data_IF_752362020560
#
_entry.id   IF_752362020560
#
_cell.length_a   1.000
_cell.length_b   1.000
_cell.length_c   1.000
_cell.angle_alpha   90.00
_cell.angle_beta   90.00
_cell.angle_gamma   90.00
#
_symmetry.space_group_name_H-M   'P 1'
#
loop_
_entity.id
_entity.type
_entity.pdbx_description
1 polymer ?
#
# COMPACT_ATOMS: atom_id res chain seq x y z
N UNK A 1 -11.47 9.72 14.62
CA UNK A 1 -11.36 8.99 13.54
C UNK A 1 -10.35 9.69 12.43
N UNK A 2 -9.65 9.01 12.03
CA UNK A 2 -8.13 8.96 10.96
C UNK A 2 -9.27 9.47 9.17
N UNK A 3 -8.51 10.50 8.75
CA UNK A 3 -9.05 10.95 7.21
C UNK A 3 -8.46 9.86 6.09
N UNK A 4 -8.71 10.01 5.45
CA UNK A 4 -7.81 8.71 3.95
C UNK A 4 -6.79 9.12 3.36
N UNK A 5 -6.50 10.57 3.95
CA UNK A 5 -4.64 10.98 3.67
C UNK A 5 -4.03 10.10 4.83
N UNK A 6 -4.24 10.27 6.28
CA UNK A 6 -4.13 9.36 6.74
C UNK A 6 -3.67 7.94 6.93
N UNK A 7 -4.72 7.54 6.41
CA UNK A 7 -4.64 5.94 5.93
C UNK A 7 -3.79 5.73 4.94
N UNK A 8 -4.09 6.38 3.91
CA UNK A 8 -2.90 6.14 2.45
C UNK A 8 -1.59 6.69 3.55
N UNK A 9 -1.03 7.81 4.32
CA UNK A 9 0.31 7.10 4.60
C UNK A 9 0.89 6.77 5.29
N UNK A 10 -0.27 5.63 5.99
CA UNK A 10 0.30 4.33 6.94
C UNK A 10 0.28 3.06 5.99
N UNK A 11 -0.57 2.98 5.18
CA UNK A 11 -0.51 2.09 3.76
C UNK A 11 0.73 2.68 2.82
N UNK A 12 0.99 3.67 2.71
CA UNK A 12 2.14 3.41 1.87
C UNK A 12 3.57 3.58 2.52
N UNK A 13 3.55 3.87 4.26
CA UNK A 13 4.69 3.39 4.67
C UNK A 13 4.84 2.03 5.02
N UNK A 14 3.92 1.11 5.28
CA UNK A 14 3.51 -0.14 4.95
C UNK A 14 4.29 -0.93 4.19
N UNK A 15 3.66 -0.28 2.78
CA UNK A 15 4.12 -0.86 1.42
C UNK A 15 6.00 -0.61 1.21
N UNK A 16 6.02 0.34 1.78
CA UNK A 16 7.42 1.07 1.41
C UNK A 16 8.61 -0.34 2.38
N UNK A 17 7.86 -0.88 3.31
CA UNK A 17 8.73 -1.50 4.31
C UNK A 17 8.54 -3.11 3.66
N UNK A 18 8.11 -3.31 3.27
CA UNK A 18 7.51 -4.82 2.33
C UNK A 18 7.99 -4.93 0.66
N UNK A 19 8.47 -3.29 0.66
CA UNK A 19 9.00 -3.43 -1.01
C UNK A 19 10.35 -4.17 -1.39
N UNK A 20 11.35 -3.73 -0.19
CA UNK A 20 12.66 -4.63 -0.44
C UNK A 20 12.40 -5.96 -0.32
N UNK A 21 11.98 -6.67 -0.04
CA UNK A 21 11.39 -8.06 0.31
C UNK A 21 10.91 -8.81 -0.89
N UNK A 22 10.26 -7.79 -1.18
CA UNK A 22 9.04 -8.27 -2.85
C UNK A 22 9.94 -7.99 -3.90
N UNK A 23 11.02 -7.24 -3.86
CA UNK A 23 11.64 -6.71 -4.84
C UNK A 23 13.22 -7.95 -5.21
N UNK A 24 13.51 -8.14 -3.68
CA UNK A 24 14.44 -9.30 -3.72
C UNK A 24 13.50 -10.11 -3.93
N UNK A 25 12.53 -10.55 -4.31
CA UNK A 25 12.14 -12.05 -4.68
C UNK A 25 11.80 -11.92 -5.89
N UNK A 26 12.06 -10.80 -6.77
CA UNK A 26 11.80 -10.24 -8.25
C UNK A 26 10.55 -9.28 -8.62
N UNK A 27 9.74 -9.45 -7.12
CA UNK A 27 7.95 -8.96 -7.28
C UNK A 27 8.35 -7.80 -7.01
N UNK A 28 6.97 -6.78 -7.16
CA UNK A 28 6.55 -5.36 -6.21
C UNK A 28 5.68 -5.36 -5.90
N UNK A 29 5.30 -4.45 -5.13
CA UNK A 29 3.85 -3.94 -4.91
C UNK A 29 3.49 -2.78 -5.29
N UNK A 30 2.20 -2.31 -5.58
CA UNK A 30 1.51 -0.60 -5.73
C UNK A 30 0.36 -0.49 -5.31
N UNK A 31 0.27 0.28 -4.69
CA UNK A 31 -0.96 1.00 -4.11
C UNK A 31 -1.40 1.48 -5.25
N UNK A 32 -2.94 1.00 -5.80
CA UNK A 32 -3.87 1.59 -6.38
C UNK A 32 -4.93 2.19 -6.30
N UNK A 33 -5.57 1.88 -5.42
CA UNK A 33 -6.92 3.35 -4.66
C UNK A 33 -6.94 2.73 -3.61
N UNK A 34 -7.42 3.68 -2.45
CA UNK A 34 -8.25 3.69 -1.34
C UNK A 34 -9.38 4.13 -0.90
N UNK A 35 -10.50 3.29 -1.28
CA UNK A 35 -12.06 3.75 -1.91
C UNK A 35 -12.53 4.20 -0.78
N UNK A 36 -14.16 4.87 -0.77
CA UNK A 36 -14.39 5.66 0.31
C UNK A 36 -14.91 4.66 1.40
N UNK A 37 -15.06 3.54 1.56
CA UNK A 37 -15.18 2.44 2.26
C UNK A 37 -14.27 1.61 3.07
N UNK A 38 -13.02 2.71 2.82
CA UNK A 38 -11.49 2.14 3.44
C UNK A 38 -11.40 0.83 2.67
N UNK A 39 -11.86 0.51 1.76
CA UNK A 39 -10.99 -0.88 0.78
C UNK A 39 -9.79 -0.43 0.39
N UNK A 40 -8.24 -1.13 0.80
CA UNK A 40 -7.18 -0.92 -0.16
C UNK A 40 -6.62 -2.13 -1.31
N UNK A 41 -7.07 -1.22 -2.34
CA UNK A 41 -6.32 -1.57 -3.50
C UNK A 41 -4.99 -2.01 -3.82
N UNK A 42 -4.68 -3.19 -3.60
CA UNK A 42 -2.87 -3.03 -4.24
C UNK A 42 -2.78 -3.98 -5.33
N UNK A 43 -1.76 -3.91 -5.98
CA UNK A 43 -1.33 -4.69 -7.40
C UNK A 43 0.01 -5.65 -6.92
N UNK A 44 0.08 -6.64 -7.02
CA UNK A 44 1.21 -7.77 -6.82
C UNK A 44 1.93 -8.14 -8.43
N UNK A 45 3.11 -7.32 -8.86
CA UNK A 45 3.53 -7.99 -9.45
C UNK A 45 4.89 -8.65 -9.54
#
# INVERSE_FOLDING_TARGET
MEDKNTIREKVVNALNRVRPYLQNDGGDIDLIEITDDMTVKVKLT
#
